data_IF_383664338959
#
_entry.id   IF_383664338959
#
_cell.length_a   1.000
_cell.length_b   1.000
_cell.length_c   1.000
_cell.angle_alpha   90.00
_cell.angle_beta   90.00
_cell.angle_gamma   90.00
#
_symmetry.space_group_name_H-M   'P 1'
#
loop_
_entity.id
_entity.type
_entity.pdbx_description
1 polymer ?
#
# COMPACT_ATOMS: atom_id res chain seq x y z
N UNK A 1 -38.71 -46.50 -26.92
CA UNK A 1 -40.11 -45.82 -25.79
C UNK A 1 -39.01 -45.95 -24.68
N UNK A 2 -38.20 -45.45 -24.63
CA UNK A 2 -37.29 -45.53 -23.27
C UNK A 2 -36.61 -44.30 -22.74
N UNK A 3 -37.65 -43.11 -21.53
CA UNK A 3 -37.53 -42.20 -21.24
C UNK A 3 -36.41 -41.89 -20.81
N UNK A 4 -35.39 -41.34 -20.90
CA UNK A 4 -33.89 -40.39 -20.27
C UNK A 4 -34.99 -39.21 -19.40
N UNK A 5 -34.58 -40.18 -18.35
CA UNK A 5 -34.47 -38.81 -16.60
C UNK A 5 -33.31 -37.98 -16.81
N UNK A 6 -33.76 -36.72 -17.06
CA UNK A 6 -32.51 -35.91 -16.98
C UNK A 6 -33.34 -35.53 -15.15
N UNK A 7 -31.91 -35.94 -14.10
CA UNK A 7 -31.87 -35.65 -13.54
C UNK A 7 -31.74 -33.88 -13.58
N UNK A 8 -32.29 -33.54 -13.38
CA UNK A 8 -31.72 -31.81 -13.07
C UNK A 8 -31.71 -31.90 -11.29
N UNK A 9 -30.07 -32.03 -11.01
CA UNK A 9 -29.70 -31.75 -9.53
C UNK A 9 -29.73 -30.19 -9.51
N UNK A 10 -30.96 -29.40 -8.66
CA UNK A 10 -30.95 -28.31 -8.13
C UNK A 10 -29.65 -27.94 -7.52
N UNK A 11 -29.28 -27.10 -8.44
CA UNK A 11 -28.22 -26.32 -8.14
C UNK A 11 -27.77 -25.28 -7.20
N UNK A 12 -27.39 -25.77 -6.18
CA UNK A 12 -26.63 -24.60 -5.09
C UNK A 12 -26.07 -23.55 -6.02
N UNK A 13 -27.04 -22.46 -5.64
CA UNK A 13 -26.31 -20.89 -6.19
C UNK A 13 -25.09 -20.87 -5.96
N UNK A 14 -24.35 -20.62 -7.28
CA UNK A 14 -23.09 -19.88 -7.09
C UNK A 14 -23.71 -18.17 -6.62
N UNK A 15 -22.64 -18.19 -5.45
CA UNK A 15 -21.98 -16.44 -5.30
C UNK A 15 -21.37 -15.84 -6.32
N UNK A 16 -21.53 -14.70 -6.66
CA UNK A 16 -21.16 -13.83 -7.54
C UNK A 16 -19.00 -13.47 -7.07
N UNK A 17 -18.62 -12.91 -8.08
CA UNK A 17 -16.79 -12.86 -7.31
C UNK A 17 -17.32 -11.61 -6.90
N UNK A 18 -18.14 -11.10 -6.70
CA UNK A 18 -18.70 -9.45 -6.11
C UNK A 18 -19.02 -9.59 -4.76
N UNK A 19 -20.53 -10.29 -4.86
CA UNK A 19 -20.82 -10.68 -3.70
C UNK A 19 -19.97 -11.03 -2.52
N UNK A 20 -19.26 -11.82 -2.91
CA UNK A 20 -18.12 -12.93 -2.20
C UNK A 20 -17.31 -11.64 -1.63
N UNK A 21 -16.29 -10.74 -2.42
CA UNK A 21 -15.33 -9.86 -2.23
C UNK A 21 -16.68 -9.06 -1.26
N UNK A 22 -17.41 -8.34 -1.56
CA UNK A 22 -18.18 -7.54 -0.27
C UNK A 22 -18.20 -7.75 0.89
N UNK A 23 -18.93 -8.81 1.00
CA UNK A 23 -19.20 -9.70 2.48
C UNK A 23 -17.89 -9.96 2.88
N UNK A 24 -16.63 -10.40 2.37
CA UNK A 24 -15.25 -10.05 3.31
C UNK A 24 -14.96 -8.64 3.61
N UNK A 25 -15.12 -7.89 2.58
CA UNK A 25 -14.62 -6.35 2.86
C UNK A 25 -15.65 -5.48 4.24
N UNK A 26 -16.75 -6.38 4.04
CA UNK A 26 -17.89 -5.21 5.05
C UNK A 26 -16.98 -6.23 6.46
N UNK A 27 -16.97 -6.90 6.50
CA UNK A 27 -16.31 -7.74 7.78
C UNK A 27 -15.11 -7.48 8.60
N UNK A 28 -14.04 -7.08 7.59
CA UNK A 28 -12.73 -6.25 7.63
C UNK A 28 -12.41 -5.31 8.71
N UNK A 29 -12.27 -4.77 9.30
CA UNK A 29 -11.66 -3.39 9.72
C UNK A 29 -10.16 -3.09 9.89
N UNK A 30 -10.01 -1.33 9.88
CA UNK A 30 -8.64 -1.21 9.68
C UNK A 30 -7.85 -1.65 10.86
N UNK A 31 -6.72 -2.00 10.82
CA UNK A 31 -6.00 -2.06 12.14
C UNK A 31 -5.72 -0.77 12.64
N UNK A 32 -5.73 -0.50 14.09
CA UNK A 32 -5.42 0.66 15.23
C UNK A 32 -4.50 1.17 14.95
N UNK A 33 -4.25 2.39 14.63
CA UNK A 33 -2.92 2.99 14.35
C UNK A 33 -2.10 3.03 15.40
N UNK A 34 -1.03 3.44 14.91
CA UNK A 34 0.29 3.76 15.96
C UNK A 34 1.03 5.39 15.30
N UNK A 35 1.20 5.79 16.19
CA UNK A 35 2.51 6.92 16.29
C UNK A 35 4.02 6.33 15.58
N UNK A 36 4.41 6.72 14.56
CA UNK A 36 5.78 6.89 14.23
C UNK A 36 6.36 7.61 14.07
N UNK A 37 7.94 7.54 13.91
CA UNK A 37 8.44 9.04 13.20
C UNK A 37 7.95 8.84 11.84
N UNK A 38 8.66 10.31 11.60
CA UNK A 38 8.20 10.12 9.80
C UNK A 38 8.45 9.44 8.78
N UNK A 39 10.05 9.29 9.10
CA UNK A 39 11.22 8.43 8.27
C UNK A 39 10.79 6.91 8.63
N UNK A 40 10.09 6.26 9.10
CA UNK A 40 9.45 4.81 9.33
C UNK A 40 7.79 4.71 9.08
N UNK A 41 7.92 5.74 8.92
CA UNK A 41 6.32 5.92 8.51
C UNK A 41 5.73 5.80 6.55
N UNK A 42 7.27 5.89 5.67
CA UNK A 42 7.20 5.09 4.46
C UNK A 42 6.48 4.23 4.24
N UNK A 43 5.90 4.32 3.14
CA UNK A 43 5.18 2.75 2.53
C UNK A 43 3.74 2.35 3.38
N UNK A 44 3.57 3.06 4.47
CA UNK A 44 2.71 3.22 5.32
C UNK A 44 0.98 3.89 5.25
N UNK A 45 0.01 3.56 5.60
CA UNK A 45 -0.78 4.44 5.38
C UNK A 45 -1.44 5.08 6.34
N UNK A 46 -1.65 6.57 6.25
CA UNK A 46 -1.70 7.66 7.18
C UNK A 46 -2.89 7.57 7.92
N UNK A 47 -3.14 7.43 9.60
CA UNK A 47 -4.49 7.49 9.66
C UNK A 47 -4.62 8.90 10.23
N UNK A 48 -4.46 9.51 10.04
CA UNK A 48 -5.11 11.27 10.28
C UNK A 48 -4.31 12.29 9.12
N UNK A 49 -5.40 13.27 9.82
CA UNK A 49 -5.33 14.82 8.27
C UNK A 49 -3.73 15.28 8.77
N UNK A 50 -3.06 15.69 8.06
CA UNK A 50 -1.44 16.34 8.53
C UNK A 50 -2.00 17.76 7.76
N UNK A 51 -2.02 18.44 8.74
CA UNK A 51 -1.85 19.96 8.15
C UNK A 51 -0.78 20.90 8.81
N UNK A 52 -0.55 21.83 8.25
CA UNK A 52 0.57 22.98 8.13
C UNK A 52 0.69 23.64 9.83
N UNK A 53 1.81 22.71 10.43
CA UNK A 53 1.67 24.21 11.90
C UNK A 53 2.00 25.29 11.61
N UNK A 54 2.57 25.97 10.63
CA UNK A 54 2.47 27.38 10.69
C UNK A 54 2.45 27.01 8.91
N UNK A 55 2.57 28.78 8.56
CA UNK A 55 2.31 29.20 6.64
C UNK A 55 3.76 28.69 6.31
N UNK A 56 3.91 28.52 4.73
CA UNK A 56 5.09 27.98 4.22
C UNK A 56 4.87 28.86 2.98
N UNK A 57 6.06 29.25 3.06
CA UNK A 57 6.93 29.63 3.78
C UNK A 57 6.60 30.10 4.70
N UNK A 58 7.33 29.94 5.88
CA UNK A 58 6.57 30.86 7.30
C UNK A 58 6.81 31.74 7.33
N UNK A 59 7.89 32.60 6.49
CA UNK A 59 8.33 34.19 6.45
C UNK A 59 8.69 34.42 5.38
N UNK A 60 8.05 35.71 4.93
CA UNK A 60 8.36 36.74 3.50
C UNK A 60 10.21 36.20 3.44
N UNK A 61 10.51 36.09 1.91
CA UNK A 61 12.25 35.33 1.65
C UNK A 61 11.97 36.00 0.44
N UNK A 62 13.56 35.78 0.19
CA UNK A 62 14.07 36.36 -1.14
C UNK A 62 14.48 34.83 -1.97
N UNK A 63 13.28 35.11 -3.06
CA UNK A 63 13.44 34.49 -3.79
C UNK A 63 14.73 33.98 -5.00
N UNK A 64 15.28 34.62 -4.75
CA UNK A 64 16.76 34.56 -5.30
C UNK A 64 17.63 35.45 -4.44
N UNK A 65 19.34 35.32 -5.11
CA UNK A 65 20.58 36.30 -4.90
C UNK A 65 20.27 37.20 -5.32
N UNK A 66 20.38 38.12 -4.58
CA UNK A 66 20.55 39.33 -4.61
C UNK A 66 20.88 41.05 -4.02
N UNK A 67 19.53 41.87 -4.10
CA UNK A 67 19.82 43.13 -3.49
C UNK A 67 18.12 43.82 -3.09
N UNK A 68 17.96 43.67 -1.93
CA UNK A 68 16.63 44.04 -1.54
C UNK A 68 16.24 45.58 -1.61
N UNK A 69 15.48 45.74 -1.90
CA UNK A 69 15.32 47.06 -2.49
C UNK A 69 14.23 48.15 -2.19
N UNK A 70 13.91 49.62 -2.19
CA UNK A 70 12.46 49.72 -2.29
C UNK A 70 12.21 50.31 -4.03
N UNK A 71 11.18 49.47 -4.27
CA UNK A 71 11.12 49.92 -6.75
C UNK A 71 11.16 51.36 -6.70
N UNK A 72 10.92 52.30 -5.72
CA UNK A 72 10.78 54.34 -6.25
C UNK A 72 12.47 53.99 -6.66
N UNK A 73 13.24 53.90 -5.61
CA UNK A 73 14.93 53.92 -5.59
C UNK A 73 15.37 53.13 -6.86
N UNK A 74 14.54 52.40 -7.70
CA UNK A 74 15.36 51.65 -8.66
C UNK A 74 14.54 52.17 -10.27
N UNK A 75 13.50 52.68 -10.11
CA UNK A 75 12.68 52.67 -10.83
C UNK A 75 13.33 53.45 -12.48
N UNK A 76 14.38 54.54 -12.26
CA UNK A 76 15.44 54.71 -13.09
C UNK A 76 16.12 53.95 -13.76
N UNK A 77 16.19 52.57 -13.36
CA UNK A 77 17.40 51.61 -13.68
C UNK A 77 17.24 51.15 -15.22
N UNK A 78 18.21 51.59 -15.36
CA UNK A 78 18.65 50.74 -17.03
C UNK A 78 19.90 50.21 -17.44
N UNK A 79 20.16 49.86 -18.36
CA UNK A 79 21.63 49.44 -19.07
C UNK A 79 22.39 50.82 -19.23
N UNK A 80 21.64 51.58 -20.09
CA UNK A 80 22.39 52.55 -20.65
C UNK A 80 22.43 53.64 -18.75
N UNK A 81 21.60 53.69 -17.90
CA UNK A 81 21.68 54.45 -16.83
C UNK A 81 21.88 53.53 -15.58
N UNK A 82 22.64 53.18 -14.71
CA UNK A 82 22.42 52.08 -13.92
C UNK A 82 22.45 53.07 -12.59
N UNK A 83 21.20 52.73 -11.62
CA UNK A 83 21.20 53.41 -10.57
C UNK A 83 21.83 53.11 -9.40
N UNK A 84 23.28 53.36 -9.07
CA UNK A 84 24.13 52.71 -7.61
C UNK A 84 23.66 53.37 -6.48
N UNK A 85 23.36 52.14 -5.61
CA UNK A 85 22.91 52.25 -4.06
C UNK A 85 24.12 51.85 -3.43
N UNK A 86 24.05 52.50 -2.02
CA UNK A 86 25.15 51.87 -0.86
C UNK A 86 24.25 50.60 -0.45
N UNK A 87 25.35 49.21 -0.56
CA UNK A 87 25.09 48.42 0.25
C UNK A 87 24.98 48.09 1.70
N UNK A 88 24.11 48.03 2.63
CA UNK A 88 24.37 48.71 4.39
C UNK A 88 24.48 47.39 5.18
N UNK A 89 24.05 46.62 4.77
CA UNK A 89 24.21 45.12 4.88
C UNK A 89 23.87 44.03 4.04
N UNK A 90 24.59 42.48 4.35
CA UNK A 90 24.47 41.26 4.01
C UNK A 90 22.81 40.47 4.47
N UNK A 91 22.47 40.31 4.23
CA UNK A 91 21.51 38.72 5.01
C UNK A 91 22.06 37.24 4.35
N UNK A 92 22.18 36.19 5.50
CA UNK A 92 21.73 35.03 4.47
C UNK A 92 21.16 34.42 5.10
N UNK A 93 20.44 33.08 4.19
CA UNK A 93 19.58 32.13 4.46
C UNK A 93 19.76 31.90 6.03
N UNK A 94 18.74 31.85 7.24
CA UNK A 94 19.20 31.40 7.96
C UNK A 94 19.20 32.64 9.30
N UNK A 95 19.77 33.69 8.76
CA UNK A 95 20.13 35.42 9.76
C UNK A 95 18.84 35.24 10.07
N UNK A 96 18.91 35.92 11.45
CA UNK A 96 17.83 36.20 12.28
C UNK A 96 18.41 37.72 12.93
N UNK A 97 18.83 38.40 12.51
CA UNK A 97 18.65 39.69 12.31
C UNK A 97 17.53 40.77 12.28
N UNK A 98 17.07 41.72 12.60
CA UNK A 98 16.13 42.59 12.78
C UNK A 98 16.91 44.23 11.57
N UNK A 99 17.00 43.45 10.54
CA UNK A 99 17.48 44.13 9.04
C UNK A 99 15.56 45.30 8.89
N UNK A 100 16.25 46.88 8.88
CA UNK A 100 15.03 47.76 8.04
C UNK A 100 16.18 48.47 7.04
N UNK A 101 15.11 48.38 5.63
CA UNK A 101 15.97 48.80 4.54
C UNK A 101 15.26 50.32 5.05
N UNK A 102 16.34 50.99 4.59
CA UNK A 102 16.39 52.43 4.34
C UNK A 102 16.06 53.27 2.51
N UNK A 103 15.43 54.42 2.48
CA UNK A 103 15.33 55.15 1.57
C UNK A 103 16.45 55.56 0.47
N UNK A 104 16.90 55.17 -0.48
CA UNK A 104 18.11 55.19 -1.06
C UNK A 104 19.40 54.51 -0.70
N UNK A 105 18.40 53.47 -0.19
CA UNK A 105 19.99 52.29 0.34
C UNK A 105 19.60 50.84 0.00
N UNK A 106 20.14 49.66 -0.12
CA UNK A 106 20.50 48.11 -0.59
C UNK A 106 20.50 47.50 0.42
N UNK A 107 20.40 46.26 0.67
CA UNK A 107 20.39 45.35 1.60
C UNK A 107 20.88 44.03 0.73
N UNK A 108 22.17 43.42 0.25
CA UNK A 108 22.53 42.12 0.00
C UNK A 108 21.71 41.42 0.33
N UNK A 109 21.29 40.17 0.02
CA UNK A 109 20.08 39.20 0.35
C UNK A 109 20.61 37.81 -0.23
N UNK A 110 20.80 37.03 0.23
CA UNK A 110 20.58 35.24 -0.51
C UNK A 110 19.36 34.61 -0.35
N UNK A 111 19.31 34.02 -0.90
CA UNK A 111 18.03 32.64 -1.61
C UNK A 111 17.71 32.43 -0.34
N UNK A 112 16.24 32.16 0.26
CA UNK A 112 15.49 31.84 1.14
C UNK A 112 16.11 32.71 2.38
N UNK A 113 16.73 33.89 2.26
CA UNK A 113 16.90 34.81 3.96
C UNK A 113 15.78 35.81 4.10
N UNK A 114 15.04 35.54 4.82
CA UNK A 114 14.27 36.82 5.48
C UNK A 114 14.16 38.00 4.70
N UNK A 115 13.36 38.45 4.30
CA UNK A 115 13.01 39.95 3.45
C UNK A 115 13.18 41.11 4.97
N UNK A 116 14.10 42.54 4.84
CA UNK A 116 14.30 43.11 5.69
C UNK A 116 12.87 43.52 5.80
N UNK A 117 12.54 44.32 6.81
CA UNK A 117 11.76 45.27 6.73
C UNK A 117 11.52 46.39 5.90
N UNK A 118 10.88 47.47 4.96
CA UNK A 118 10.13 48.12 4.11
C UNK A 118 10.77 47.71 2.50
N UNK A 119 11.21 46.22 2.16
CA UNK A 119 11.49 45.48 1.35
C UNK A 119 10.17 45.99 0.36
N UNK A 120 10.57 46.61 -0.96
CA UNK A 120 9.27 46.04 -1.68
C UNK A 120 9.68 44.90 -2.98
N UNK A 121 11.36 45.14 -3.15
CA UNK A 121 11.60 44.23 -4.38
C UNK A 121 12.75 43.26 -3.94
N UNK A 122 13.53 42.17 -4.12
CA UNK A 122 14.38 42.00 -4.61
C UNK A 122 15.14 42.04 -5.99
N UNK A 123 16.05 42.48 -7.00
CA UNK A 123 16.79 42.85 -7.94
C UNK A 123 17.81 41.51 -7.73
N UNK A 124 17.72 40.71 -8.47
CA UNK A 124 18.51 39.54 -9.19
C UNK A 124 19.81 40.20 -8.94
N UNK A 125 20.96 39.17 -8.51
CA UNK A 125 22.52 39.79 -8.77
C UNK A 125 22.71 39.73 -10.19
N UNK A 126 21.98 38.89 -11.21
CA UNK A 126 22.66 39.16 -12.21
C UNK A 126 21.99 40.63 -13.36
N UNK A 127 21.23 41.29 -12.73
CA UNK A 127 20.65 42.39 -13.19
C UNK A 127 21.75 43.40 -12.23
N UNK A 128 22.28 43.49 -11.87
CA UNK A 128 23.83 44.30 -10.96
C UNK A 128 25.10 43.98 -11.28
N UNK A 129 26.15 45.00 -11.21
CA UNK A 129 27.80 45.11 -11.24
C UNK A 129 27.98 43.61 -9.93
N UNK A 130 27.05 43.35 -9.13
CA UNK A 130 27.49 42.34 -7.83
C UNK A 130 28.37 43.43 -6.85
N UNK A 131 28.21 44.76 -6.66
CA UNK A 131 28.69 45.26 -5.60
C UNK A 131 28.71 45.02 -4.41
N UNK A 132 29.81 45.05 -3.48
CA UNK A 132 29.38 44.53 -1.99
C UNK A 132 29.56 45.79 -1.14
N UNK A 133 29.36 47.34 -1.34
CA UNK A 133 29.80 48.14 -0.83
C UNK A 133 28.81 49.12 -1.48
N UNK A 134 28.98 49.18 -2.42
CA UNK A 134 27.44 49.72 -3.31
C UNK A 134 27.36 48.86 -4.67
N UNK A 135 26.33 48.90 -4.94
CA UNK A 135 25.72 48.14 -6.30
C UNK A 135 25.07 48.83 -7.62
N UNK A 136 25.92 49.03 -8.33
CA UNK A 136 24.82 49.37 -10.04
C UNK A 136 23.69 48.79 -10.50
N UNK A 137 22.65 48.68 -10.31
CA UNK A 137 21.61 48.60 -10.54
C UNK A 137 21.05 48.83 -12.27
N UNK A 138 20.97 48.43 -12.85
CA UNK A 138 20.81 47.79 -14.13
C UNK A 138 19.33 47.66 -14.53
N UNK A 139 18.66 47.10 -14.35
CA UNK A 139 16.77 46.55 -14.45
C UNK A 139 16.53 47.20 -12.90
N UNK A 140 14.85 47.75 -13.26
CA UNK A 140 14.14 47.89 -12.65
C UNK A 140 13.43 46.89 -12.43
N UNK A 141 13.36 47.27 -11.25
CA UNK A 141 12.43 46.10 -10.33
C UNK A 141 10.91 46.44 -9.90
N UNK A 142 9.92 45.24 -10.09
CA UNK A 142 8.78 45.56 -9.88
C UNK A 142 8.31 44.82 -8.60
N UNK A 143 7.39 45.72 -8.14
CA UNK A 143 6.97 45.10 -6.90
C UNK A 143 6.36 43.84 -6.54
N UNK A 144 6.91 43.24 -5.66
CA UNK A 144 6.94 41.94 -5.47
C UNK A 144 8.32 41.20 -6.08
N UNK A 145 8.99 41.51 -6.94
CA UNK A 145 9.49 40.86 -8.02
C UNK A 145 10.76 40.03 -6.92
N UNK A 146 10.56 38.65 -7.47
CA UNK A 146 11.60 38.03 -6.53
C UNK A 146 11.40 37.76 -5.12
N UNK A 147 10.19 38.27 -4.44
CA UNK A 147 9.91 37.74 -3.18
C UNK A 147 8.75 37.09 -2.84
N UNK A 148 9.27 35.65 -2.29
CA UNK A 148 7.93 34.87 -1.79
C UNK A 148 7.44 35.30 -0.28
N UNK A 149 6.15 35.37 -0.26
CA UNK A 149 5.47 35.63 0.64
C UNK A 149 5.09 34.41 1.63
N UNK A 150 5.23 35.02 3.18
CA UNK A 150 4.82 33.64 4.02
C UNK A 150 3.75 33.24 3.56
N UNK A 151 3.58 31.75 3.63
CA UNK A 151 1.94 31.42 3.46
C UNK A 151 1.36 30.98 2.05
N UNK A 152 2.66 31.47 0.68
CA UNK A 152 2.61 31.42 -0.44
C UNK A 152 2.70 29.90 -1.24
N UNK A 153 2.65 28.91 -0.72
CA UNK A 153 2.91 27.83 -0.64
C UNK A 153 1.16 27.11 -0.06
N UNK A 154 1.37 27.07 1.29
CA UNK A 154 0.25 27.08 2.01
C UNK A 154 0.37 27.52 3.49
N UNK A 155 -0.79 28.06 3.86
CA UNK A 155 -1.26 28.74 4.85
C UNK A 155 -0.97 27.87 6.21
N UNK A 156 -1.52 28.35 7.31
CA UNK A 156 -1.13 27.39 8.78
C UNK A 156 -2.60 26.84 8.88
N UNK A 157 -2.59 25.27 9.21
CA UNK A 157 -3.91 24.81 9.61
C UNK A 157 -4.51 24.46 7.83
N UNK A 158 -3.86 24.70 6.94
CA UNK A 158 -4.51 24.07 5.73
C UNK A 158 -3.83 22.64 6.06
N UNK A 159 -4.68 21.51 5.48
CA UNK A 159 -4.22 19.93 5.12
C UNK A 159 -3.71 20.08 4.26
N UNK A 160 -2.11 19.21 4.18
CA UNK A 160 -1.52 18.91 3.28
C UNK A 160 -1.33 17.35 2.54
N UNK A 161 -1.65 16.70 3.67
CA UNK A 161 -2.02 15.30 3.17
C UNK A 161 -3.43 14.90 4.67
N UNK A 162 -3.55 13.97 3.76
CA UNK A 162 -5.05 13.33 4.07
C UNK A 162 -4.93 12.07 4.78
N UNK A 163 -6.31 11.28 5.65
CA UNK A 163 -5.94 10.20 6.07
C UNK A 163 -6.18 9.18 5.07
N UNK A 164 -5.80 8.38 4.85
CA UNK A 164 -6.49 6.87 3.82
C UNK A 164 -4.90 6.94 2.71
N UNK A 165 -3.99 8.22 3.10
CA UNK A 165 -2.99 8.04 1.97
C UNK A 165 -1.83 7.07 2.14
N UNK A 166 -1.91 6.33 1.16
CA UNK A 166 -0.36 5.46 1.03
C UNK A 166 0.96 6.13 0.80
N UNK A 167 1.79 6.15 1.87
CA UNK A 167 3.30 7.64 2.06
C UNK A 167 4.16 7.63 1.12
N UNK A 168 4.23 8.24 0.12
CA UNK A 168 5.38 8.44 -0.59
C UNK A 168 6.46 9.21 -0.04
N UNK A 169 7.84 9.41 -1.11
CA UNK A 169 8.61 10.27 -0.81
C UNK A 169 8.71 11.42 -0.72
N UNK A 170 7.75 12.25 -1.70
CA UNK A 170 7.28 13.24 -1.26
C UNK A 170 5.92 13.77 -0.33
N UNK A 171 5.37 12.75 -0.03
CA UNK A 171 4.58 12.77 1.46
C UNK A 171 5.28 13.21 2.74
N UNK A 172 6.50 12.61 2.47
CA UNK A 172 7.39 12.71 3.99
C UNK A 172 8.00 14.11 3.83
N UNK A 173 8.23 14.21 2.54
CA UNK A 173 8.75 15.97 2.17
C UNK A 173 7.98 17.00 2.64
N UNK A 174 6.82 16.59 2.48
CA UNK A 174 5.34 17.76 2.65
C UNK A 174 5.26 17.63 4.31
N UNK A 175 5.13 16.33 5.21
CA UNK A 175 5.00 16.15 6.30
C UNK A 175 6.05 16.65 7.51
N UNK A 176 6.97 16.80 6.75
CA UNK A 176 8.59 17.33 7.12
C UNK A 176 8.04 18.82 7.20
N UNK A 177 7.72 19.09 6.11
CA UNK A 177 8.31 20.66 5.97
C UNK A 177 7.02 21.17 7.06
N UNK A 178 5.49 20.43 6.88
CA UNK A 178 4.79 21.07 8.09
C UNK A 178 4.56 20.87 9.41
N UNK A 179 6.11 20.55 9.56
CA UNK A 179 6.51 21.25 11.08
C UNK A 179 6.24 19.66 12.15
N UNK A 180 6.00 18.25 11.14
CA UNK A 180 5.72 17.26 11.82
C UNK A 180 6.62 16.07 12.21
N UNK A 181 7.10 15.59 13.04
CA UNK A 181 8.18 14.69 13.44
C UNK A 181 7.80 13.19 13.75
N UNK A 182 6.53 13.24 14.35
CA UNK A 182 5.40 12.03 14.06
C UNK A 182 4.70 12.24 13.46
N UNK A 183 3.75 10.77 13.33
CA UNK A 183 2.48 10.95 12.45
C UNK A 183 1.90 9.33 12.52
N UNK A 184 0.58 9.14 12.93
CA UNK A 184 -0.38 8.45 13.12
C UNK A 184 -0.23 7.56 11.93
N UNK A 185 -0.21 6.56 11.92
CA UNK A 185 0.02 5.83 10.68
C UNK A 185 -1.16 3.82 10.49
N UNK A 186 -1.44 3.75 9.58
CA UNK A 186 -1.59 1.78 9.96
C UNK A 186 -0.53 1.12 9.78
N UNK A 187 -0.31 0.28 11.14
CA UNK A 187 0.97 -0.69 10.63
C UNK A 187 0.94 -2.22 9.65
N UNK A 188 1.87 -2.31 9.16
CA UNK A 188 1.86 -3.33 8.29
C UNK A 188 1.60 -4.66 9.15
N UNK A 189 0.00 -5.10 8.19
CA UNK A 189 -0.58 -6.26 8.74
C UNK A 189 0.75 -7.77 8.83
N UNK A 190 0.43 -8.21 10.12
CA UNK A 190 0.87 -9.54 10.42
C UNK A 190 0.09 -10.98 10.16
N UNK A 191 0.89 -11.25 8.71
CA UNK A 191 -0.11 -12.52 7.60
C UNK A 191 0.80 -13.55 8.26
N UNK A 192 -0.17 -14.67 8.76
CA UNK A 192 0.62 -16.35 8.60
C UNK A 192 -0.15 -17.12 8.00
N UNK A 193 0.79 -17.79 6.53
CA UNK A 193 0.13 -18.66 6.00
C UNK A 193 0.68 -20.35 6.25
N UNK A 194 -0.38 -20.90 6.16
CA UNK A 194 -0.15 -22.17 7.01
C UNK A 194 -0.62 -23.17 5.31
N UNK A 195 0.09 -23.72 5.19
CA UNK A 195 -0.14 -25.03 4.15
C UNK A 195 -0.30 -26.43 4.76
N UNK A 196 -1.77 -26.88 4.37
CA UNK A 196 -2.30 -28.59 4.99
C UNK A 196 -1.93 -29.23 4.05
N UNK A 197 -1.84 -30.59 4.19
CA UNK A 197 -1.58 -31.96 3.47
C UNK A 197 -0.51 -32.71 3.63
N UNK A 198 -1.19 -34.15 4.09
CA UNK A 198 -0.03 -34.92 3.63
C UNK A 198 1.12 -35.69 2.89
N UNK A 199 0.50 -34.96 1.57
CA UNK A 199 1.24 -35.05 0.62
C UNK A 199 2.70 -34.28 0.54
N UNK A 200 2.24 -32.76 1.28
CA UNK A 200 3.39 -31.29 0.63
C UNK A 200 4.71 -32.10 1.80
N UNK A 201 5.89 -31.44 0.88
CA UNK A 201 7.18 -31.52 1.57
C UNK A 201 8.12 -30.18 0.84
N UNK A 202 8.86 -30.06 1.97
CA UNK A 202 9.31 -29.07 2.14
C UNK A 202 10.28 -28.81 0.97
N UNK A 203 10.19 -27.86 0.23
CA UNK A 203 11.43 -27.57 -0.62
C UNK A 203 12.72 -27.81 -0.46
N UNK A 204 13.78 -28.53 -0.92
CA UNK A 204 15.11 -28.55 -0.54
C UNK A 204 15.00 -29.78 -0.28
N UNK A 205 13.96 -30.72 0.42
CA UNK A 205 14.60 -32.10 1.07
C UNK A 205 14.08 -33.32 0.37
N UNK A 206 14.90 -34.15 -0.41
CA UNK A 206 14.19 -35.30 -0.92
C UNK A 206 13.11 -35.74 -1.10
N UNK A 207 12.44 -36.00 -2.14
CA UNK A 207 10.77 -36.00 -2.58
C UNK A 207 10.84 -37.75 -2.99
N UNK A 208 9.60 -37.97 -2.41
CA UNK A 208 8.97 -39.43 -2.46
C UNK A 208 8.05 -39.91 -3.00
N UNK A 209 7.74 -40.79 -3.68
CA UNK A 209 6.66 -41.49 -4.31
C UNK A 209 5.47 -40.71 -3.79
N UNK A 210 4.42 -40.01 -4.06
CA UNK A 210 3.15 -40.04 -3.77
C UNK A 210 2.75 -38.42 -3.18
N UNK A 211 4.42 -37.67 -2.70
CA UNK A 211 4.62 -36.24 -2.02
C UNK A 211 5.22 -35.67 -3.47
N UNK A 212 4.44 -34.45 -2.68
CA UNK A 212 4.68 -33.05 -3.48
C UNK A 212 5.51 -31.79 -2.93
N UNK A 213 6.67 -31.54 -3.42
CA UNK A 213 6.97 -29.54 -2.52
C UNK A 213 5.19 -28.98 -2.39
N UNK A 214 5.72 -27.77 -1.42
CA UNK A 214 5.23 -26.86 -0.96
C UNK A 214 5.44 -25.75 -1.69
N UNK A 215 4.29 -25.70 -2.94
CA UNK A 215 4.78 -24.08 -3.04
C UNK A 215 3.76 -22.72 -2.92
N UNK A 216 2.62 -23.15 -2.43
CA UNK A 216 1.97 -22.23 -2.26
C UNK A 216 1.89 -21.36 -1.05
N UNK A 217 2.64 -21.52 -0.30
CA UNK A 217 2.85 -21.10 1.27
C UNK A 217 4.29 -20.34 0.87
N UNK A 218 4.63 -20.80 0.03
CA UNK A 218 5.88 -19.55 -0.72
C UNK A 218 5.29 -18.64 -1.56
N UNK A 219 4.72 -19.01 -2.11
CA UNK A 219 3.71 -18.09 -3.12
C UNK A 219 2.79 -16.89 -2.92
N UNK A 220 2.23 -17.52 -1.76
CA UNK A 220 1.42 -16.31 -0.96
C UNK A 220 1.95 -15.74 -0.02
N UNK A 221 2.91 -16.24 0.64
CA UNK A 221 3.83 -15.34 1.39
C UNK A 221 4.72 -14.23 0.85
N UNK A 222 4.85 -14.70 -0.54
CA UNK A 222 5.72 -13.38 -1.53
C UNK A 222 4.49 -12.64 -1.36
N UNK A 223 3.51 -12.60 -1.64
CA UNK A 223 2.26 -11.96 -2.70
C UNK A 223 1.95 -11.24 -1.66
N UNK A 224 1.66 -11.53 0.00
CA UNK A 224 1.35 -11.12 1.19
C UNK A 224 2.53 -10.00 1.17
N UNK A 225 4.00 -10.24 0.88
CA UNK A 225 4.85 -9.26 1.42
C UNK A 225 4.94 -7.93 0.39
N UNK A 226 4.72 -8.43 -0.66
CA UNK A 226 4.31 -7.43 -2.27
C UNK A 226 3.67 -6.76 -1.86
N UNK A 227 2.16 -6.99 -1.02
CA UNK A 227 0.99 -6.20 -0.06
C UNK A 227 1.43 -5.52 0.42
N UNK A 228 2.47 -5.15 1.05
CA UNK A 228 3.26 -4.40 2.15
C UNK A 228 2.65 -5.17 3.49
N UNK A 229 2.92 -6.71 3.59
CA UNK A 229 2.47 -6.88 4.70
C UNK A 229 4.04 -7.54 5.22
N UNK A 230 3.64 -7.96 6.84
CA UNK A 230 4.78 -8.84 7.37
C UNK A 230 4.30 -10.32 7.85
N UNK A 231 4.77 -11.02 6.42
CA UNK A 231 4.22 -12.08 6.18
C UNK A 231 4.85 -13.39 6.96
N UNK A 232 4.71 -14.30 7.17
CA UNK A 232 5.62 -15.46 8.19
C UNK A 232 4.94 -16.90 7.70
N UNK A 233 5.54 -17.61 7.24
CA UNK A 233 4.96 -19.22 7.07
C UNK A 233 5.44 -19.86 7.87
N UNK A 234 4.11 -20.91 8.43
CA UNK A 234 4.11 -21.92 9.44
C UNK A 234 4.73 -23.35 8.54
N UNK A 235 5.14 -24.05 9.41
CA UNK A 235 5.61 -24.96 8.87
C UNK A 235 4.57 -25.90 8.20
N UNK A 236 4.54 -27.07 7.54
CA UNK A 236 3.42 -27.82 7.17
C UNK A 236 2.62 -28.40 7.93
N UNK A 237 1.34 -28.39 7.99
CA UNK A 237 0.68 -29.27 8.91
C UNK A 237 -0.01 -30.32 8.27
N UNK A 238 0.29 -31.53 9.03
CA UNK A 238 -0.08 -32.73 8.51
C UNK A 238 -1.95 -32.42 8.41
N UNK A 239 -2.89 -33.39 7.61
CA UNK A 239 -4.24 -33.68 7.72
C UNK A 239 -4.39 -34.24 8.81
N UNK A 240 -4.43 -33.99 9.65
CA UNK A 240 -4.76 -34.43 10.84
C UNK A 240 -5.47 -32.90 11.99
N UNK A 241 -6.82 -33.43 12.41
CA UNK A 241 -7.91 -31.76 13.06
C UNK A 241 -6.35 -32.19 14.76
N UNK A 242 -6.26 -33.07 14.88
CA UNK A 242 -5.63 -32.91 16.47
C UNK A 242 -4.41 -32.23 16.58
N UNK A 243 -4.15 -31.75 15.27
CA UNK A 243 -2.36 -30.62 14.70
C UNK A 243 -2.85 -29.95 14.40
N UNK A 244 -4.39 -29.59 13.28
CA UNK A 244 -4.65 -28.24 12.58
C UNK A 244 -4.80 -27.26 13.72
N UNK A 245 -5.87 -27.90 14.26
CA UNK A 245 -6.68 -26.72 15.13
C UNK A 245 -5.37 -25.83 15.96
N UNK A 246 -4.58 -26.81 16.80
CA UNK A 246 -3.63 -25.90 18.01
C UNK A 246 -2.47 -25.44 17.05
N UNK A 247 -2.21 -25.11 15.90
CA UNK A 247 -1.66 -24.54 14.88
C UNK A 247 -2.04 -23.66 14.58
N UNK A 248 -3.69 -23.66 14.13
CA UNK A 248 -4.21 -22.52 14.22
C UNK A 248 -4.08 -21.23 15.01
N UNK A 249 -4.81 -21.91 16.16
CA UNK A 249 -4.85 -21.23 17.57
C UNK A 249 -3.48 -20.35 18.06
N UNK A 250 -2.06 -21.19 17.64
CA UNK A 250 -0.91 -20.61 18.22
C UNK A 250 -0.76 -19.68 17.13
N UNK A 251 -1.34 -19.38 15.66
CA UNK A 251 -0.64 -18.27 15.26
C UNK A 251 -1.96 -17.62 15.68
N UNK A 252 -3.24 -17.07 15.77
CA UNK A 252 -4.04 -16.27 16.00
C UNK A 252 -3.54 -15.33 16.54
N UNK A 253 -2.47 -15.86 18.07
CA UNK A 253 -2.16 -14.73 19.04
C UNK A 253 -1.41 -13.95 18.40
N UNK A 254 -0.76 -13.95 16.96
CA UNK A 254 0.52 -12.90 16.68
C UNK A 254 0.10 -12.54 15.03
N UNK A 255 -1.06 -13.09 14.50
CA UNK A 255 -1.91 -12.82 13.08
C UNK A 255 -2.60 -11.83 13.42
N UNK A 256 -2.55 -10.79 12.56
CA UNK A 256 -3.44 -10.00 11.88
C UNK A 256 -4.54 -10.62 10.56
N UNK A 257 -4.14 -11.98 10.11
CA UNK A 257 -4.50 -12.23 9.23
C UNK A 257 -4.06 -13.32 8.59
N UNK A 258 -4.97 -14.40 8.97
CA UNK A 258 -4.52 -16.02 8.33
C UNK A 258 -4.70 -16.19 7.26
N UNK A 259 -4.18 -17.19 6.82
CA UNK A 259 -4.18 -17.83 5.07
C UNK A 259 -4.03 -19.08 5.25
N UNK A 260 -4.84 -20.06 4.75
CA UNK A 260 -4.62 -21.53 5.02
C UNK A 260 -4.55 -22.05 3.41
N UNK A 261 -3.67 -22.71 3.05
CA UNK A 261 -4.08 -23.58 2.03
C UNK A 261 -3.80 -25.16 1.85
N UNK A 262 -4.67 -25.38 1.14
CA UNK A 262 -5.85 -27.02 1.26
C UNK A 262 -7.05 -26.91 2.12
N UNK A 263 -7.01 -28.37 1.73
CA UNK A 263 -8.60 -28.40 2.80
C UNK A 263 -10.04 -27.81 2.54
N UNK A 264 -10.16 -27.69 1.53
CA UNK A 264 -11.21 -26.96 1.00
C UNK A 264 -11.89 -27.60 -0.10
N UNK A 265 -11.37 -28.91 -0.45
CA UNK A 265 -11.69 -29.38 -2.07
C UNK A 265 -13.48 -29.85 -1.58
N UNK A 266 -14.54 -30.11 -2.29
CA UNK A 266 -15.53 -29.89 -2.47
C UNK A 266 -16.42 -31.55 -2.21
N UNK A 267 -15.68 -32.52 -1.91
CA UNK A 267 -16.09 -34.09 -1.97
C UNK A 267 -15.74 -34.48 -0.99
N UNK A 268 -15.17 -34.33 0.18
CA UNK A 268 -14.48 -35.58 1.35
C UNK A 268 -15.14 -35.28 2.54
N UNK A 269 -15.38 -36.29 2.68
CA UNK A 269 -16.14 -35.99 4.60
C UNK A 269 -14.28 -36.02 5.22
N UNK A 270 -13.40 -36.26 4.71
CA UNK A 270 -12.35 -35.91 5.40
C UNK A 270 -11.25 -34.57 4.98
N UNK A 271 -11.90 -33.48 5.06
CA UNK A 271 -11.46 -32.47 4.74
C UNK A 271 -11.29 -31.26 6.42
N UNK A 272 -10.52 -31.75 6.57
CA UNK A 272 -9.49 -31.98 8.49
C UNK A 272 -9.52 -30.11 8.40
N UNK A 273 -9.36 -29.43 7.44
CA UNK A 273 -9.09 -27.74 7.36
C UNK A 273 -10.78 -27.31 8.18
N UNK A 274 -12.06 -27.83 7.30
CA UNK A 274 -12.80 -27.16 7.29
C UNK A 274 -13.62 -27.46 8.71
N UNK A 275 -13.45 -29.02 9.14
CA UNK A 275 -13.82 -29.52 10.70
C UNK A 275 -13.66 -29.14 11.48
N UNK A 276 -11.98 -28.94 11.59
CA UNK A 276 -11.20 -27.49 12.71
C UNK A 276 -11.45 -26.23 12.34
N UNK A 277 -11.73 -25.79 11.42
CA UNK A 277 -12.55 -24.49 11.23
C UNK A 277 -13.90 -23.69 11.56
N UNK A 278 -14.44 -25.32 11.24
CA UNK A 278 -16.34 -25.06 11.44
C UNK A 278 -16.04 -25.35 13.16
N UNK A 279 -15.36 -25.92 14.34
CA UNK A 279 -15.43 -25.91 15.42
C UNK A 279 -14.99 -24.58 16.06
N UNK A 280 -14.41 -23.30 15.21
CA UNK A 280 -14.29 -22.62 15.52
C UNK A 280 -15.53 -21.03 15.42
N UNK A 281 -16.28 -21.63 14.36
CA UNK A 281 -17.97 -20.90 14.57
C UNK A 281 -18.04 -19.96 13.61
N UNK A 282 -17.49 -19.42 12.81
CA UNK A 282 -17.39 -18.49 11.90
C UNK A 282 -16.91 -18.18 10.35
N UNK A 283 -16.45 -19.47 10.26
CA UNK A 283 -15.55 -19.57 9.08
C UNK A 283 -16.77 -20.43 8.22
N UNK A 284 -17.48 -19.16 6.65
CA UNK A 284 -18.14 -20.15 5.85
C UNK A 284 -17.33 -20.34 4.86
N UNK A 285 -17.49 -21.91 4.09
CA UNK A 285 -17.23 -22.34 2.65
C UNK A 285 -18.46 -22.30 1.63
N UNK A 286 -18.18 -21.17 0.48
CA UNK A 286 -18.74 -21.16 -0.25
C UNK A 286 -18.58 -21.28 -1.71
N UNK A 287 -19.22 -21.96 -2.84
CA UNK A 287 -18.69 -21.95 -4.24
C UNK A 287 -19.00 -20.76 -4.94
N UNK A 288 -18.06 -19.78 -5.09
CA UNK A 288 -17.90 -18.78 -5.62
C UNK A 288 -18.33 -18.89 -6.97
N UNK A 289 -18.69 -18.36 -8.06
CA UNK A 289 -19.23 -18.08 -9.71
C UNK A 289 -17.13 -18.13 -10.10
N UNK A 290 -16.56 -18.37 -10.13
CA UNK A 290 -15.53 -17.81 -10.63
C UNK A 290 -14.66 -19.44 -11.15
N UNK A 291 -13.47 -19.40 -12.11
CA UNK A 291 -12.34 -20.22 -12.39
C UNK A 291 -11.38 -19.42 -12.85
N UNK A 292 -10.10 -19.88 -12.16
CA UNK A 292 -10.16 -20.99 -11.01
C UNK A 292 -10.52 -20.94 -9.79
N UNK A 293 -10.86 -21.28 -9.19
CA UNK A 293 -10.84 -20.70 -7.44
C UNK A 293 -12.38 -20.94 -7.01
N UNK A 294 -13.02 -21.92 -7.73
CA UNK A 294 -14.76 -22.11 -7.41
C UNK A 294 -14.75 -21.88 -5.37
N UNK A 295 -14.06 -22.93 -4.71
CA UNK A 295 -14.28 -22.97 -3.31
C UNK A 295 -13.72 -22.26 -2.76
N UNK A 296 -13.88 -21.65 -1.75
CA UNK A 296 -13.38 -20.31 -0.94
C UNK A 296 -14.28 -20.12 0.58
N UNK A 297 -13.28 -20.07 1.66
CA UNK A 297 -13.14 -20.05 2.69
C UNK A 297 -12.84 -18.99 3.23
N UNK A 298 -14.15 -18.39 4.16
CA UNK A 298 -14.06 -16.66 4.62
C UNK A 298 -14.64 -17.00 5.77
N UNK A 299 -13.52 -16.28 6.48
CA UNK A 299 -14.35 -15.80 8.42
C UNK A 299 -13.38 -15.49 8.78
N UNK A 300 -13.77 -15.06 10.45
CA UNK A 300 -13.21 -14.26 11.72
C UNK A 300 -13.28 -15.16 12.64
N UNK A 301 -12.00 -14.93 13.51
CA UNK A 301 -12.07 -15.94 14.61
C UNK A 301 -11.38 -15.26 15.90
N UNK A 302 -12.55 -15.15 17.27
CA UNK A 302 -11.10 -14.61 18.28
C UNK A 302 -10.00 -15.52 19.07
N UNK A 303 -8.88 -14.39 18.64
CA UNK A 303 -8.05 -15.41 19.66
C UNK A 303 -8.26 -15.81 20.72
N UNK A 304 -7.54 -16.75 21.03
CA UNK A 304 -7.55 -17.59 22.67
C UNK A 304 -7.43 -16.27 23.59
N UNK A 305 -7.66 -16.19 24.14
CA UNK A 305 -7.84 -15.36 25.80
C UNK A 305 -6.56 -15.49 26.19
N UNK A 306 -6.21 -14.42 25.94
CA UNK A 306 -4.22 -14.62 26.23
C UNK A 306 -4.40 -14.70 27.99
N UNK A 307 -3.82 -15.87 28.20
CA UNK A 307 -3.70 -16.66 29.23
C UNK A 307 -3.08 -15.23 29.87
N UNK A 308 -3.89 -14.91 31.71
CA UNK A 308 -2.82 -13.38 32.48
C UNK A 308 -1.58 -13.90 32.24
N UNK A 309 -0.44 -13.68 32.36
CA UNK A 309 0.50 -13.24 32.23
C UNK A 309 0.73 -14.13 33.61
N UNK A 310 1.06 -15.25 34.32
CA UNK A 310 1.50 -15.75 35.51
C UNK A 310 2.78 -14.85 35.73
N UNK A 311 3.08 -14.51 36.86
CA UNK A 311 4.28 -14.09 37.26
C UNK A 311 5.82 -14.02 36.56
N UNK A 312 6.08 -13.92 35.47
CA UNK A 312 7.37 -13.85 34.63
C UNK A 312 7.92 -12.22 35.23
N UNK A 313 8.73 -12.43 36.08
CA UNK A 313 9.32 -11.39 36.35
C UNK A 313 10.50 -10.99 35.35
N UNK A 314 10.16 -9.61 34.72
CA UNK A 314 10.91 -8.58 34.32
C UNK A 314 12.49 -8.84 34.53
N UNK A 315 13.08 -10.04 33.99
CA UNK A 315 14.48 -10.07 33.73
C UNK A 315 15.67 -10.70 32.53
N UNK A 316 14.81 -10.64 31.52
CA UNK A 316 15.63 -11.44 30.27
C UNK A 316 15.73 -9.79 29.08
N UNK A 317 16.88 -11.26 28.39
CA UNK A 317 17.17 -10.34 27.29
C UNK A 317 16.42 -9.32 26.40
N UNK A 318 15.28 -9.87 26.34
CA UNK A 318 14.19 -9.53 25.32
C UNK A 318 13.62 -7.81 25.90
N UNK A 319 14.01 -8.12 27.07
CA UNK A 319 13.38 -6.32 28.58
C UNK A 319 14.59 -5.99 28.06
N UNK A 320 15.96 -5.94 27.61
CA UNK A 320 17.22 -5.42 27.89
C UNK A 320 17.17 -4.48 26.28
N UNK A 321 16.63 -5.19 25.24
CA UNK A 321 16.64 -4.53 23.95
C UNK A 321 15.43 -3.74 23.69
N UNK A 322 14.24 -3.76 24.26
CA UNK A 322 13.34 -3.09 24.77
C UNK A 322 13.41 -1.81 24.91
N UNK A 323 14.00 -1.67 25.96
CA UNK A 323 14.89 0.11 26.48
C UNK A 323 15.45 0.61 25.55
N UNK A 324 16.37 -0.33 24.62
CA UNK A 324 16.95 0.20 23.29
C UNK A 324 16.32 0.69 22.11
N UNK A 325 14.79 0.94 22.64
CA UNK A 325 14.42 1.23 20.97
C UNK A 325 13.95 0.33 19.82
N UNK A 326 14.60 -1.02 19.97
CA UNK A 326 15.10 -1.85 19.16
C UNK A 326 14.36 -3.22 18.53
N UNK A 327 13.13 -3.19 19.85
CA UNK A 327 11.97 -3.50 19.19
C UNK A 327 10.57 -2.81 19.73
N UNK A 328 9.65 -2.76 18.64
CA UNK A 328 8.59 -2.09 18.94
C UNK A 328 7.66 -3.10 19.59
N UNK A 329 7.02 -2.58 21.28
CA UNK A 329 6.34 -3.82 22.20
C UNK A 329 5.09 -3.46 20.85
N UNK A 330 4.77 -5.30 20.84
CA UNK A 330 3.19 -5.38 20.14
C UNK A 330 2.42 -4.61 20.97
N UNK A 331 1.01 -4.25 20.36
CA UNK A 331 0.34 -3.88 21.53
C UNK A 331 -0.90 -5.16 21.67
N UNK A 332 -1.25 -4.95 22.94
CA UNK A 332 -2.14 -6.11 23.03
C UNK A 332 -3.43 -5.75 23.03
N UNK A 333 -4.15 -6.79 22.26
CA UNK A 333 -5.14 -6.18 21.61
C UNK A 333 -6.03 -6.55 22.81
N UNK A 334 -7.45 -5.49 22.83
CA UNK A 334 -8.40 -5.63 23.54
C UNK A 334 -9.46 -5.20 23.08
N UNK A 335 -10.91 -6.22 22.93
CA UNK A 335 -12.05 -5.90 22.70
C UNK A 335 -12.71 -6.85 21.31
N UNK A 336 -13.98 -6.42 21.12
CA UNK A 336 -14.56 -7.04 19.79
C UNK A 336 -14.00 -6.95 18.29
N UNK A 337 -13.47 -5.68 18.63
CA UNK A 337 -12.56 -5.53 17.25
C UNK A 337 -11.27 -6.47 16.60
N UNK A 338 -10.89 -7.38 18.00
CA UNK A 338 -9.60 -8.32 17.89
C UNK A 338 -9.88 -9.24 17.25
N UNK A 339 -10.85 -9.72 16.39
CA UNK A 339 -11.19 -11.02 15.47
C UNK A 339 -10.08 -11.21 14.63
N UNK A 340 -9.43 -12.01 14.15
CA UNK A 340 -8.50 -12.46 13.40
C UNK A 340 -9.25 -12.69 11.81
N UNK A 341 -9.41 -12.12 10.57
CA UNK A 341 -9.75 -12.64 9.35
C UNK A 341 -8.90 -13.80 9.11
N UNK A 342 -9.77 -15.09 8.88
CA UNK A 342 -9.00 -16.19 8.43
C UNK A 342 -9.56 -16.74 6.70
N UNK A 343 -8.74 -16.71 5.88
CA UNK A 343 -8.86 -16.92 4.12
C UNK A 343 -8.92 -18.81 4.25
N UNK A 344 -9.38 -19.46 3.55
CA UNK A 344 -8.80 -20.99 3.15
C UNK A 344 -8.92 -21.07 1.65
N UNK A 345 -7.69 -20.83 1.16
CA UNK A 345 -7.24 -20.68 -0.25
C UNK A 345 -7.31 -22.41 -0.84
N UNK A 346 -7.61 -22.29 -1.97
CA UNK A 346 -7.56 -24.12 -2.91
C UNK A 346 -6.32 -24.15 -2.63
N UNK A 347 -6.01 -25.59 -2.50
CA UNK A 347 -4.74 -26.50 -2.60
C UNK A 347 -4.39 -26.00 -3.97
N UNK A 348 -4.85 -26.28 -5.08
CA UNK A 348 -4.24 -25.85 -6.62
C UNK A 348 -3.68 -24.35 -6.41
N UNK A 349 -1.91 -24.73 -7.14
CA UNK A 349 -1.44 -23.29 -6.94
C UNK A 349 -2.25 -22.16 -7.81
N UNK A 350 -2.41 -22.31 -9.07
CA UNK A 350 -3.19 -21.12 -9.75
C UNK A 350 -4.51 -20.89 -8.90
N UNK A 351 -5.35 -21.76 -8.47
CA UNK A 351 -6.57 -21.35 -8.03
C UNK A 351 -5.96 -20.56 -6.52
N UNK A 352 -4.80 -20.71 -6.07
CA UNK A 352 -4.97 -19.91 -4.41
C UNK A 352 -4.29 -18.90 -4.98
N UNK A 353 -3.24 -18.26 -5.91
CA UNK A 353 -2.61 -17.05 -6.27
C UNK A 353 -4.13 -16.13 -7.00
N UNK A 354 -5.10 -16.47 -8.28
CA UNK A 354 -6.26 -15.75 -8.41
C UNK A 354 -6.62 -15.71 -7.10
N UNK A 355 -7.66 -16.73 -6.38
CA UNK A 355 -7.93 -16.04 -5.12
C UNK A 355 -7.21 -14.79 -3.85
N UNK A 356 -5.97 -15.01 -3.93
CA UNK A 356 -5.15 -14.14 -3.44
C UNK A 356 -5.29 -12.78 -3.95
N UNK A 357 -5.16 -12.93 -5.43
CA UNK A 357 -5.00 -11.46 -5.90
C UNK A 357 -6.59 -11.13 -5.80
N UNK A 358 -7.84 -11.70 -6.26
CA UNK A 358 -8.76 -11.36 -6.32
C UNK A 358 -10.15 -11.36 -4.89
N UNK A 359 -9.30 -11.70 -3.92
CA UNK A 359 -9.94 -11.96 -2.41
C UNK A 359 -9.18 -11.22 -0.89
N UNK A 360 -7.78 -11.97 -1.17
CA UNK A 360 -6.88 -11.70 0.12
C UNK A 360 -6.26 -10.11 -0.08
N UNK A 361 -5.90 -9.86 -1.11
CA UNK A 361 -5.18 -8.76 -1.86
C UNK A 361 -6.13 -7.40 -1.33
N UNK A 362 -7.64 -7.40 -1.93
CA UNK A 362 -8.13 -6.01 -0.84
C UNK A 362 -8.75 -6.12 0.69
N UNK A 363 -8.38 -7.20 0.85
CA UNK A 363 -8.49 -7.59 2.25
C UNK A 363 -7.70 -6.70 3.23
N UNK A 364 -6.02 -7.20 2.74
CA UNK A 364 -5.25 -6.36 3.40
C UNK A 364 -5.45 -4.86 2.64
N UNK A 365 -5.40 -4.29 2.12
CA UNK A 365 -5.91 -3.13 1.68
C UNK A 365 -6.77 -2.60 2.87
N UNK A 366 -8.00 -3.26 2.65
CA UNK A 366 -8.80 -2.99 4.38
C UNK A 366 -8.04 -2.81 5.93
N UNK A 367 -7.36 -3.65 6.04
CA UNK A 367 -6.67 -3.58 6.89
C UNK A 367 -5.97 -2.25 7.40
N UNK A 368 -5.26 -2.62 6.02
CA UNK A 368 -4.07 -1.15 5.71
C UNK A 368 -5.03 -0.19 5.94
N UNK A 369 -6.28 0.33 6.18
CA UNK A 369 -7.19 1.25 5.64
C UNK A 369 -7.37 2.18 4.41
N UNK A 370 -6.92 1.50 3.43
CA UNK A 370 -6.30 1.80 1.85
C UNK A 370 -7.18 0.64 0.86
N UNK A 371 -8.36 1.56 0.47
CA UNK A 371 -8.82 1.20 -0.67
C UNK A 371 -7.97 0.77 -2.18
N UNK A 372 -7.01 1.12 -2.14
CA UNK A 372 -6.43 1.24 -3.70
C UNK A 372 -4.73 0.24 -4.01
N UNK A 373 -5.32 -1.00 -3.27
CA UNK A 373 -4.44 -2.17 -2.92
C UNK A 373 -5.13 -3.08 -4.32
N UNK A 374 -6.44 -3.17 -4.66
CA UNK A 374 -6.42 -3.92 -5.84
C UNK A 374 -5.61 -3.87 -7.06
N UNK A 375 -6.06 -5.11 -7.95
CA UNK A 375 -5.10 -4.83 -8.90
C UNK A 375 -4.88 -3.80 -10.19
N UNK A 376 -4.23 -3.06 -10.54
CA UNK A 376 -5.26 -2.57 -11.60
C UNK A 376 -5.69 -3.46 -12.82
N UNK A 377 -6.89 -2.60 -13.41
CA UNK A 377 -7.65 -2.99 -14.17
C UNK A 377 -7.68 -2.02 -15.93
N UNK A 378 -7.18 -3.09 -17.23
CA UNK A 378 -6.46 -2.23 -18.00
C UNK A 378 -7.92 -2.95 -19.02
N UNK A 379 -8.02 -2.20 -20.61
CA UNK A 379 -8.70 -3.42 -21.81
C UNK A 379 -7.47 -3.15 -22.79
N UNK A 380 -7.66 -4.71 -22.54
CA UNK A 380 -6.54 -5.20 -23.95
C UNK A 380 -7.60 -6.18 -24.88
N UNK A 381 -6.97 -6.14 -26.53
CA UNK A 381 -7.38 -7.03 -27.38
C UNK A 381 -6.72 -8.21 -26.75
N UNK A 382 -7.72 -9.00 -27.33
CA UNK A 382 -7.32 -10.62 -26.97
C UNK A 382 -6.52 -11.24 -28.36
N UNK A 383 -5.20 -11.65 -28.24
CA UNK A 383 -4.45 -12.28 -29.85
C UNK A 383 -4.85 -13.82 -29.73
N UNK A 384 -5.71 -14.60 -29.06
CA UNK A 384 -5.82 -16.02 -29.43
C UNK A 384 -7.92 -16.43 -28.60
N UNK A 385 -7.90 -17.02 -29.04
CA UNK A 385 -9.18 -17.47 -28.91
C UNK A 385 -9.23 -18.06 -26.95
N UNK A 386 -10.19 -17.77 -26.50
CA UNK A 386 -10.28 -18.10 -25.13
C UNK A 386 -11.72 -19.11 -25.26
N UNK A 387 -11.14 -19.82 -24.21
CA UNK A 387 -12.86 -20.63 -23.48
C UNK A 387 -13.24 -20.53 -21.95
N UNK A 388 -14.39 -20.73 -21.90
CA UNK A 388 -14.76 -20.40 -19.92
C UNK A 388 -16.03 -20.89 -20.03
N UNK A 389 -15.97 -21.50 -18.95
CA UNK A 389 -17.67 -22.62 -18.65
C UNK A 389 -18.31 -21.37 -18.63
N UNK A 390 -19.86 -21.54 -18.71
CA UNK A 390 -20.70 -21.00 -18.04
C UNK A 390 -21.37 -20.72 -17.06
N UNK A 391 -21.34 -19.76 -16.51
CA UNK A 391 -21.97 -18.98 -15.63
C UNK A 391 -20.91 -18.77 -14.54
N UNK A 392 -19.70 -18.70 -14.76
CA UNK A 392 -18.28 -18.28 -14.29
C UNK A 392 -17.11 -17.56 -14.86
N UNK A 393 -16.86 -16.17 -13.82
CA UNK A 393 -16.02 -15.24 -14.14
C UNK A 393 -14.93 -16.30 -14.30
N UNK A 394 -13.49 -16.14 -15.95
CA UNK A 394 -12.54 -17.35 -15.59
C UNK A 394 -11.49 -15.69 -15.91
N UNK A 395 -10.75 -16.12 -15.08
CA UNK A 395 -9.04 -15.26 -14.85
C UNK A 395 -7.97 -16.41 -15.22
N UNK A 396 -7.61 -15.73 -16.33
CA UNK A 396 -7.21 -16.63 -17.50
C UNK A 396 -5.57 -16.13 -17.49
N UNK A 397 -4.26 -17.13 -17.55
CA UNK A 397 -2.75 -16.14 -17.68
C UNK A 397 -3.03 -16.04 -18.46
N UNK A 398 -2.00 -14.60 -18.93
CA UNK A 398 -1.79 -13.83 -20.04
C UNK A 398 -0.60 -13.03 -19.94
N UNK A 399 0.03 -12.51 -21.20
CA UNK A 399 1.11 -11.71 -21.15
C UNK A 399 0.57 -10.41 -22.18
N UNK A 400 0.56 -9.14 -21.29
CA UNK A 400 -0.01 -8.11 -21.74
C UNK A 400 1.11 -7.46 -22.02
N UNK A 401 0.92 -6.76 -23.37
CA UNK A 401 1.93 -6.00 -23.98
C UNK A 401 1.23 -4.85 -23.79
N UNK A 402 1.44 -3.67 -22.49
CA UNK A 402 0.68 -2.38 -22.59
C UNK A 402 0.85 -1.35 -23.51
N UNK A 403 1.93 -1.71 -24.36
CA UNK A 403 2.33 -0.72 -25.59
C UNK A 403 1.46 -0.54 -26.83
N UNK A 404 1.11 -1.97 -27.27
CA UNK A 404 0.48 -2.42 -27.99
C UNK A 404 -1.10 -2.40 -27.79
N UNK A 405 -1.61 -2.92 -26.58
CA UNK A 405 -2.86 -2.72 -25.81
C UNK A 405 -3.22 -4.30 -26.03
N UNK A 406 -2.64 -5.29 -25.88
CA UNK A 406 -2.46 -6.32 -26.10
C UNK A 406 -2.45 -7.33 -25.43
N UNK A 407 -3.49 -8.18 -25.31
CA UNK A 407 -2.70 -9.62 -24.57
C UNK A 407 -2.70 -10.95 -24.75
N UNK A 408 -1.68 -11.51 -25.09
CA UNK A 408 -1.73 -13.28 -25.18
C UNK A 408 -1.74 -14.05 -24.20
N UNK A 409 -3.03 -15.08 -24.40
CA UNK A 409 -3.32 -15.84 -24.11
C UNK A 409 -2.04 -16.86 -23.45
N UNK A 410 -2.07 -17.43 -22.10
CA UNK A 410 -1.07 -18.79 -22.38
C UNK A 410 -1.67 -20.02 -22.22
N UNK A 411 -0.83 -21.03 -22.96
CA UNK A 411 -1.08 -22.39 -22.93
C UNK A 411 -0.96 -23.07 -21.35
N UNK A 412 -1.84 -23.86 -21.54
CA UNK A 412 -2.19 -24.52 -20.36
C UNK A 412 -2.54 -23.90 -19.04
N UNK A 413 -3.51 -23.57 -19.21
CA UNK A 413 -4.88 -22.40 -18.21
C UNK A 413 -5.10 -23.50 -16.76
N UNK A 414 -4.50 -25.05 -17.06
CA UNK A 414 -4.90 -26.18 -15.88
C UNK A 414 -4.77 -25.25 -14.34
N UNK A 415 -5.90 -25.42 -13.18
CA UNK A 415 -5.36 -24.64 -11.87
C UNK A 415 -3.95 -25.41 -11.12
N UNK A 416 -3.66 -26.74 -11.64
CA UNK A 416 -2.85 -27.36 -11.37
C UNK A 416 -0.56 -26.88 -11.95
N UNK A 417 -1.32 -26.06 -13.17
CA UNK A 417 0.32 -25.74 -13.61
C UNK A 417 0.46 -24.75 -13.30
N UNK A 418 1.14 -24.75 -12.24
CA UNK A 418 2.41 -23.55 -11.77
C UNK A 418 3.41 -23.06 -12.79
N UNK A 419 3.74 -23.76 -13.18
CA UNK A 419 4.85 -23.77 -13.90
C UNK A 419 4.38 -22.40 -14.91
N UNK A 420 3.59 -21.79 -15.62
CA UNK A 420 2.72 -21.16 -16.44
C UNK A 420 2.79 -19.71 -15.65
N UNK A 421 2.61 -20.05 -13.98
CA UNK A 421 2.31 -18.42 -13.69
C UNK A 421 3.73 -17.44 -13.79
N UNK A 422 4.19 -18.42 -13.64
CA UNK A 422 6.04 -17.69 -13.45
C UNK A 422 6.27 -17.09 -15.13
N UNK A 423 5.28 -17.00 -15.98
CA UNK A 423 5.30 -16.14 -17.72
C UNK A 423 4.46 -14.82 -17.58
N UNK A 424 2.75 -15.12 -16.65
CA UNK A 424 2.22 -14.19 -16.53
C UNK A 424 2.56 -12.97 -15.90
N UNK A 425 2.18 -12.06 -16.71
CA UNK A 425 1.91 -10.64 -16.29
C UNK A 425 0.50 -10.01 -15.99
N UNK A 426 -0.17 -10.69 -16.46
CA UNK A 426 -1.75 -10.61 -16.32
C UNK A 426 -2.79 -11.51 -16.25
N UNK A 427 -4.01 -11.36 -15.92
CA UNK A 427 -5.18 -12.47 -15.39
C UNK A 427 -6.28 -11.63 -16.89
N UNK A 428 -6.56 -12.21 -17.81
CA UNK A 428 -7.66 -11.92 -18.41
C UNK A 428 -9.10 -12.68 -17.96
N UNK A 429 -9.49 -11.70 -17.77
CA UNK A 429 -11.24 -11.58 -17.03
C UNK A 429 -12.13 -12.04 -18.37
N UNK A 430 -12.73 -13.40 -18.35
CA UNK A 430 -13.91 -13.38 -19.17
C UNK A 430 -15.38 -13.77 -18.53
N UNK A 431 -15.88 -12.83 -18.74
CA UNK A 431 -17.24 -12.42 -17.63
C UNK A 431 -18.11 -13.99 -17.85
N UNK A 432 -19.25 -13.96 -16.49
CA UNK A 432 -19.66 -15.07 -16.26
C UNK A 432 -20.91 -15.76 -17.23
N UNK A 433 -21.34 -14.64 -18.01
CA UNK A 433 -21.97 -14.47 -19.39
C UNK A 433 -21.55 -15.20 -21.09
N UNK A 434 -20.15 -15.05 -20.71
CA UNK A 434 -19.29 -15.04 -22.20
C UNK A 434 -18.40 -16.84 -22.11
N UNK A 435 -18.89 -17.80 -22.82
CA UNK A 435 -18.48 -19.04 -22.85
C UNK A 435 -16.87 -19.44 -23.83
N UNK A 436 -16.84 -18.01 -24.41
CA UNK A 436 -16.07 -18.19 -25.38
C UNK A 436 -15.80 -16.34 -25.59
N UNK A 437 -14.49 -16.28 -26.22
CA UNK A 437 -13.53 -15.04 -26.65
C UNK A 437 -12.93 -15.33 -27.86
N UNK A 438 -12.89 -14.78 -28.67
CA UNK A 438 -12.27 -14.96 -29.96
C UNK A 438 -10.80 -14.07 -30.10
N UNK A 439 -10.00 -14.28 -31.16
CA UNK A 439 -8.83 -13.09 -31.03
C UNK A 439 -9.48 -11.80 -31.74
N UNK A 440 -8.56 -10.82 -31.14
CA UNK A 440 -9.18 -9.65 -31.51
C UNK A 440 -10.41 -8.73 -31.11
N UNK A 441 -11.25 -9.38 -29.84
CA UNK A 441 -12.15 -9.03 -29.07
C UNK A 441 -11.20 -8.50 -27.86
N UNK A 442 -12.09 -7.10 -27.09
CA UNK A 442 -11.49 -7.00 -26.16
C UNK A 442 -11.68 -7.51 -24.69
N UNK A 443 -10.77 -7.83 -23.90
CA UNK A 443 -11.19 -7.85 -22.51
C UNK A 443 -10.22 -7.05 -21.60
N UNK A 444 -11.29 -7.43 -19.91
CA UNK A 444 -11.04 -6.77 -19.43
C UNK A 444 -9.71 -7.80 -18.17
N UNK A 445 -8.54 -7.05 -18.29
CA UNK A 445 -7.35 -7.63 -17.62
C UNK A 445 -6.85 -7.05 -16.30
N UNK A 446 -6.09 -7.97 -15.39
CA UNK A 446 -6.24 -7.28 -13.94
C UNK A 446 -4.36 -7.40 -14.25
N UNK A 447 -4.10 -6.97 -14.24
CA UNK A 447 -2.43 -6.41 -14.47
C UNK A 447 -1.62 -7.35 -12.88
N UNK A 448 -0.77 -7.91 -12.89
CA UNK A 448 -0.29 -8.51 -12.21
C UNK A 448 1.21 -7.40 -11.95
N UNK A 449 1.31 -7.56 -10.33
CA UNK A 449 2.86 -6.91 -10.07
C UNK A 449 4.34 -7.66 -10.51
#
# INVERSE_FOLDING_TARGET
MTDAHTNVVEGESLTSVEDHLAGILATIRPLAPTELGVNDAYGLVLAEDVAAASALPSFDNSAMDGYAVRVEDVAAASEENPVTLPVVAEIAAGDTGAYALQPGTSIRIMTGAMLPHGTEAVVPVEWTDGGQARVAIRVKADFGQAVRLAGGDAKAGEVLVTAGTRLRPMHIAVIAAAGRGTVLVRPRPRVVVLSTGSELAEPGTPIIPGRIWDSNSFMIAAAAREAGCLAYRQAIVPDNPEQVLPAIEDQLARADLLITTGGVSMGGEHDVVKAALRSLGTIEFRKVAMQPGMPQGFGTVAPPAAAAPEGRQRGGLLSRLADRGEVAETPVRQGEHDRVPIFTLPGNPVSAYVSFQVFVRPAIGALQGYDGLGLETVRAEVTGPLRSPPGRRSFLRGVLDRSAGRVEPLTGQGSHQVATLGKANALIMVPEWAVKMEAGETAEVLVLP
#
